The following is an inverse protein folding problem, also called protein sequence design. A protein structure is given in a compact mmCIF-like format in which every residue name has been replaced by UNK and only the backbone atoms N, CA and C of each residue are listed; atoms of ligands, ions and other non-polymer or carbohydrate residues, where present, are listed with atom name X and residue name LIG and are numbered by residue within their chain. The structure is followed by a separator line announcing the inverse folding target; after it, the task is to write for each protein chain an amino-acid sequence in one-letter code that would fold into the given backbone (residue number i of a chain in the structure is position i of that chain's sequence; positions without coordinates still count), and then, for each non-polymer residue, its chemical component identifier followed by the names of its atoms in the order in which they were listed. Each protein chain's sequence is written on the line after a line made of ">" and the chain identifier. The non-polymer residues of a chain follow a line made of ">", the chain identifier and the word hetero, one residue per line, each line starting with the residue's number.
data_IF_760019150671
#
_entry.id   IF_760019150671
#
_cell.length_a   1.000
_cell.length_b   1.000
_cell.length_c   1.000
_cell.angle_alpha   90.00
_cell.angle_beta   90.00
_cell.angle_gamma   90.00
#
_symmetry.space_group_name_H-M   'P 1'
#
loop_
_entity.id
_entity.type
_entity.pdbx_description
1 polymer ?
#
# COMPACT_ATOMS: atom_id res chain seq x y z
N UNK A 1 -7.67 2.86 17.20
CA UNK A 1 -7.24 4.38 16.32
C UNK A 1 -6.74 3.63 15.14
N UNK A 2 -7.93 4.33 14.16
CA UNK A 2 -7.72 3.69 12.51
C UNK A 2 -6.63 4.67 11.84
N UNK A 3 -5.04 3.95 11.67
CA UNK A 3 -4.12 4.26 11.17
C UNK A 3 -4.21 3.63 9.69
N UNK A 4 -4.95 4.28 8.68
CA UNK A 4 -4.08 3.75 7.06
C UNK A 4 -3.41 4.65 6.84
N UNK A 5 -2.10 3.87 7.13
CA UNK A 5 -0.28 4.74 6.42
C UNK A 5 -0.16 4.34 5.13
N UNK A 6 -0.42 5.65 4.03
CA UNK A 6 -0.25 5.55 2.46
C UNK A 6 1.50 5.40 2.88
N UNK A 7 2.29 5.10 2.55
CA UNK A 7 3.63 5.55 2.79
C UNK A 7 4.06 6.22 1.56
N UNK A 8 4.88 7.65 1.62
CA UNK A 8 5.45 8.37 0.57
C UNK A 8 5.94 6.95 -0.09
N UNK A 9 5.78 6.87 -1.78
CA UNK A 9 6.51 6.47 -2.74
C UNK A 9 8.01 7.26 -2.83
N UNK A 10 8.80 7.13 -2.45
CA UNK A 10 9.92 8.16 -1.85
C UNK A 10 10.48 7.47 -3.57
N UNK A 11 11.34 7.90 -4.43
CA UNK A 11 12.18 8.02 -5.39
C UNK A 11 11.38 8.26 -6.85
N UNK A 12 10.72 9.08 -6.91
CA UNK A 12 9.91 9.51 -7.85
C UNK A 12 9.26 10.96 -7.90
N UNK A 13 9.94 12.31 -8.34
CA UNK A 13 9.52 13.46 -8.91
C UNK A 13 8.52 14.28 -7.16
N UNK A 14 8.25 13.83 -6.44
CA UNK A 14 8.10 14.44 -5.24
C UNK A 14 8.38 14.71 -3.98
N UNK A 15 8.91 15.47 -3.35
CA UNK A 15 9.25 16.20 -2.49
C UNK A 15 8.19 16.58 -1.47
N UNK A 16 7.99 15.88 -0.24
CA UNK A 16 7.15 16.11 0.46
C UNK A 16 7.05 16.96 1.61
N UNK A 17 8.96 17.04 2.12
CA UNK A 17 8.96 17.93 2.90
C UNK A 17 10.95 18.46 2.79
N UNK A 18 10.47 19.58 3.28
CA UNK A 18 12.23 19.77 3.81
C UNK A 18 12.86 19.31 5.07
N UNK A 19 12.10 18.44 5.61
CA UNK A 19 12.76 17.60 6.84
C UNK A 19 13.69 16.13 6.17
N UNK A 20 15.27 16.66 6.37
CA UNK A 20 16.07 15.22 5.98
C UNK A 20 15.48 13.93 6.41
N UNK A 21 14.87 13.80 7.21
CA UNK A 21 14.20 12.17 7.96
C UNK A 21 13.31 12.01 6.81
N UNK A 22 12.69 12.80 6.18
CA UNK A 22 11.66 12.50 4.69
C UNK A 22 12.22 11.45 4.28
N UNK A 23 11.65 10.63 3.94
CA UNK A 23 11.59 9.27 2.79
C UNK A 23 11.94 9.57 1.39
N UNK A 24 10.93 10.88 0.66
CA UNK A 24 11.35 11.41 -0.42
C UNK A 24 12.46 12.05 -0.92
N UNK A 25 13.27 11.78 0.13
CA UNK A 25 14.53 12.78 -0.01
C UNK A 25 15.75 11.70 0.01
N UNK A 26 15.44 10.54 0.12
CA UNK A 26 16.66 9.48 0.04
C UNK A 26 17.39 9.03 -1.56
N UNK A 27 18.24 8.88 -1.39
CA UNK A 27 19.43 9.52 -2.50
C UNK A 27 19.36 8.09 -3.39
N UNK A 28 19.00 6.66 -2.86
CA UNK A 28 18.87 5.77 -3.85
C UNK A 28 17.38 4.96 -3.13
N UNK A 29 17.35 4.05 -4.04
CA UNK A 29 16.04 3.22 -3.79
C UNK A 29 16.69 2.14 -2.68
N UNK A 30 17.21 1.93 -2.80
CA UNK A 30 17.86 0.83 -1.58
C UNK A 30 17.85 1.68 0.07
N UNK A 31 18.80 2.79 -0.04
CA UNK A 31 18.04 3.78 1.03
C UNK A 31 16.59 3.89 1.23
N UNK A 32 15.77 4.17 0.71
CA UNK A 32 14.39 4.30 1.09
C UNK A 32 13.89 3.06 1.63
N UNK A 33 14.17 1.72 0.48
CA UNK A 33 13.38 0.51 1.54
C UNK A 33 14.72 0.44 2.61
N UNK A 34 15.57 0.66 3.10
CA UNK A 34 16.34 0.70 4.47
C UNK A 34 15.74 1.63 5.55
N UNK A 35 15.03 2.75 4.83
CA UNK A 35 14.32 3.90 5.94
C UNK A 35 12.73 3.02 5.86
N UNK A 36 12.75 2.60 5.16
CA UNK A 36 10.93 2.37 4.82
C UNK A 36 10.53 0.48 5.61
N UNK A 37 11.62 -0.23 6.00
CA UNK A 37 11.44 -1.34 7.10
C UNK A 37 11.87 -0.65 8.19
N UNK A 38 12.72 0.52 8.64
CA UNK A 38 12.61 1.02 9.71
C UNK A 38 11.58 1.20 10.24
N UNK A 39 10.56 2.17 9.26
CA UNK A 39 9.12 2.77 9.54
C UNK A 39 8.32 1.96 10.16
N UNK A 40 8.37 0.36 9.22
CA UNK A 40 7.28 -0.52 9.18
C UNK A 40 7.66 -1.03 10.93
N UNK A 41 8.77 -1.32 11.14
CA UNK A 41 9.13 -1.59 12.34
C UNK A 41 8.99 -0.73 13.69
N UNK A 42 9.50 0.49 13.49
CA UNK A 42 8.82 1.22 14.68
C UNK A 42 7.23 1.16 14.44
N UNK A 43 6.14 1.36 13.57
CA UNK A 43 4.92 1.20 13.46
C UNK A 43 4.31 0.08 13.96
N UNK A 44 4.92 -1.02 13.58
CA UNK A 44 4.46 -2.39 14.18
C UNK A 44 5.19 -2.63 15.84
N UNK A 45 6.18 -1.88 16.30
CA UNK A 45 6.38 -1.97 17.61
C UNK A 45 5.41 -1.09 18.25
N UNK A 46 4.56 0.17 17.96
CA UNK A 46 3.40 0.66 18.89
C UNK A 46 1.83 -0.02 18.18
N UNK A 47 1.93 -0.73 17.10
CA UNK A 47 0.67 -1.79 17.15
C UNK A 47 0.39 -3.00 18.10
N UNK A 48 -0.61 -2.62 18.79
CA UNK A 48 -1.52 -3.44 19.61
C UNK A 48 -1.35 -5.29 19.65
N UNK A 49 -1.08 -5.68 20.38
CA UNK A 49 -1.09 -7.31 20.12
C UNK A 49 -2.81 -7.47 19.40
N UNK A 50 -3.27 -8.62 18.76
CA UNK A 50 -4.53 -8.90 18.02
C UNK A 50 -4.93 -7.96 17.60
N UNK A 51 -4.03 -7.08 16.53
CA UNK A 51 -4.76 -5.92 15.43
C UNK A 51 -4.12 -5.80 14.31
N UNK A 52 -5.08 -5.44 13.28
CA UNK A 52 -5.07 -5.45 12.42
C UNK A 52 -3.68 -4.20 11.78
N UNK A 53 -3.39 -4.18 10.94
CA UNK A 53 -2.65 -2.68 10.28
C UNK A 53 -2.71 -2.91 8.99
N UNK A 54 -3.18 -1.96 7.91
CA UNK A 54 -4.05 -1.61 6.34
C UNK A 54 -2.63 -0.71 5.78
N UNK A 55 -1.74 -0.82 5.04
CA UNK A 55 -1.20 -0.11 4.35
C UNK A 55 -1.77 0.04 2.64
N UNK A 56 -1.89 0.66 2.28
CA UNK A 56 -1.89 1.47 0.69
C UNK A 56 -1.11 1.66 -0.22
N UNK A 57 -0.55 0.61 -0.76
CA UNK A 57 1.20 0.67 -1.49
C UNK A 57 0.68 0.91 -2.79
N UNK A 58 1.51 1.86 -4.00
CA UNK A 58 1.35 1.74 -5.13
C UNK A 58 3.07 1.56 -5.77
N UNK A 59 2.89 0.43 -6.19
CA UNK A 59 4.34 0.11 -6.79
C UNK A 59 4.98 1.31 -7.98
N UNK A 60 6.26 1.65 -8.14
CA UNK A 60 6.35 2.56 -9.20
C UNK A 60 7.26 2.63 -10.16
N UNK A 61 7.21 3.00 -11.18
CA UNK A 61 8.53 2.92 -12.14
C UNK A 61 9.94 3.91 -11.29
N UNK A 62 10.95 3.01 -11.80
CA UNK A 62 12.34 3.63 -12.17
C UNK A 62 12.55 4.23 -13.15
N UNK A 63 13.61 5.05 -13.69
CA UNK A 63 14.02 6.10 -14.24
C UNK A 63 14.21 4.66 -15.77
N UNK A 64 14.97 4.18 -15.79
CA UNK A 64 14.99 2.98 -16.60
C UNK A 64 13.56 2.37 -17.50
N UNK A 65 12.15 2.65 -16.45
CA UNK A 65 11.11 2.11 -17.15
C UNK A 65 10.56 0.84 -16.56
N UNK A 66 11.32 0.62 -15.77
CA UNK A 66 11.26 -1.07 -14.96
C UNK A 66 10.59 -0.33 -13.70
N UNK A 67 9.26 -1.44 -13.06
CA UNK A 67 8.29 -1.42 -12.44
C UNK A 67 9.16 -2.12 -10.98
N UNK A 68 9.27 -1.07 -9.78
CA UNK A 68 10.13 -1.80 -8.45
C UNK A 68 8.80 -2.06 -7.72
N UNK A 69 8.77 -3.53 -7.04
CA UNK A 69 7.69 -3.97 -6.13
C UNK A 69 7.86 -3.53 -5.01
N UNK A 70 6.86 -2.70 -4.67
CA UNK A 70 7.02 -1.80 -3.29
C UNK A 70 5.76 -2.52 -2.42
N UNK A 71 4.69 -3.36 -3.11
CA UNK A 71 3.92 -4.34 -2.69
C UNK A 71 4.75 -5.57 -2.04
N UNK A 72 5.60 -5.85 -2.83
CA UNK A 72 6.41 -6.95 -2.24
C UNK A 72 7.15 -6.91 -1.09
N UNK A 73 8.21 -5.73 -1.59
CA UNK A 73 8.59 -5.00 -0.27
C UNK A 73 8.42 -4.88 0.96
N UNK A 74 7.19 -4.15 0.93
CA UNK A 74 6.19 -4.07 2.04
C UNK A 74 5.77 -5.59 2.56
N UNK A 75 5.02 -6.36 2.10
CA UNK A 75 5.29 -7.63 2.65
C UNK A 75 5.99 -7.71 3.27
N UNK A 76 7.44 -8.09 2.58
CA UNK A 76 8.73 -8.20 3.58
C UNK A 76 9.14 -8.06 4.96
N UNK A 77 9.15 -6.23 4.56
CA UNK A 77 9.30 -5.44 5.62
C UNK A 77 8.32 -6.08 7.04
N UNK A 78 7.18 -6.25 6.80
CA UNK A 78 5.78 -6.83 7.83
C UNK A 78 6.62 -7.96 8.43
N UNK A 79 6.75 -8.78 7.88
CA UNK A 79 7.33 -10.66 8.14
C UNK A 79 8.70 -10.00 8.50
N UNK A 80 9.87 -9.53 8.07
CA UNK A 80 10.77 -9.00 8.98
C UNK A 80 10.11 -8.53 10.83
N UNK A 81 9.08 -8.20 10.76
CA UNK A 81 8.57 -7.58 12.07
C UNK A 81 7.95 -8.84 12.58
N UNK A 82 7.88 -10.02 12.08
CA UNK A 82 6.82 -11.49 12.85
C UNK A 82 5.40 -10.87 12.57
N UNK A 83 5.09 -9.88 11.61
CA UNK A 83 3.46 -9.77 11.07
C UNK A 83 2.92 -10.44 10.07
N UNK A 84 2.34 -11.07 9.48
CA UNK A 84 1.88 -11.71 8.30
C UNK A 84 1.10 -10.85 7.55
N UNK A 85 1.06 -10.87 6.26
CA UNK A 85 -0.09 -10.89 5.29
C UNK A 85 -1.30 -11.59 6.04
N UNK A 86 -2.52 -10.81 6.12
CA UNK A 86 -4.19 -11.47 6.44
C UNK A 86 -4.85 -11.74 5.24
N UNK A 87 -4.89 -10.27 4.50
CA UNK A 87 -5.53 -10.45 3.50
C UNK A 87 -4.91 -9.11 2.55
N UNK A 88 -5.75 -8.86 1.42
CA UNK A 88 -5.48 -8.43 0.13
C UNK A 88 -6.56 -7.43 -0.35
N UNK A 89 -6.86 -6.24 -1.18
CA UNK A 89 -7.57 -5.81 -1.73
C UNK A 89 -6.98 -5.10 -2.97
N UNK A 90 -7.43 -4.67 -3.94
CA UNK A 90 -7.30 -3.39 -4.63
C UNK A 90 -8.27 -2.44 -4.54
N UNK A 91 -7.40 -1.47 -4.46
CA UNK A 91 -8.24 -0.10 -4.29
C UNK A 91 -8.00 0.42 -5.97
N UNK A 92 -9.33 0.28 -6.59
CA UNK A 92 -9.35 0.99 -7.88
C UNK A 92 -9.35 2.51 -7.86
N UNK A 93 -8.92 3.24 -9.13
CA UNK A 93 -8.43 5.13 -8.74
C UNK A 93 -9.37 4.74 -10.02
N UNK A 94 -10.13 6.48 -9.56
CA UNK A 94 -10.55 7.04 -11.12
C UNK A 94 -9.65 6.59 -12.41
N UNK A 95 -10.51 6.08 -13.25
CA UNK A 95 -9.43 6.00 -14.50
C UNK A 95 -9.65 7.50 -15.39
N UNK A 96 -10.33 8.17 -15.16
CA UNK A 96 -10.03 9.86 -15.60
C UNK A 96 -9.72 9.90 -16.91
N UNK A 97 -8.37 10.84 -17.41
CA UNK A 97 -7.97 10.65 -18.38
C UNK A 97 -6.86 9.92 -18.92
N UNK A 98 -6.55 8.72 -17.77
CA UNK A 98 -5.55 7.57 -18.25
C UNK A 98 -5.72 6.74 -19.94
N UNK A 99 -6.39 6.75 -19.84
CA UNK A 99 -7.02 6.26 -21.80
C UNK A 99 -6.59 7.04 -22.95
N UNK A 100 -6.68 7.92 -22.84
CA UNK A 100 -6.05 9.18 -23.82
C UNK A 100 -4.99 9.39 -23.44
N UNK A 101 -4.52 9.23 -22.49
CA UNK A 101 -2.63 9.48 -22.21
C UNK A 101 -2.06 8.28 -22.57
N UNK A 102 -2.85 7.32 -22.09
CA UNK A 102 -1.75 5.87 -22.19
C UNK A 102 -1.09 5.36 -23.69
N UNK A 103 -1.90 6.24 -24.57
CA UNK A 103 -1.70 5.73 -25.81
C UNK A 103 -0.55 6.30 -26.51
N UNK A 104 -0.17 7.12 -25.98
CA UNK A 104 1.08 7.65 -26.19
C UNK A 104 2.30 6.78 -25.77
N UNK A 105 2.61 6.65 -24.25
CA UNK A 105 3.35 6.34 -23.91
C UNK A 105 3.20 4.31 -23.88
N UNK A 106 2.19 3.84 -24.25
CA UNK A 106 2.13 2.32 -24.73
C UNK A 106 2.83 2.04 -26.29
N UNK A 107 2.48 3.50 -27.14
CA UNK A 107 3.53 3.30 -28.75
C UNK A 107 4.63 3.41 -28.40
N UNK A 108 5.36 4.27 -27.05
CA UNK A 108 6.54 4.30 -28.05
C UNK A 108 7.36 3.76 -26.81
N UNK A 109 6.79 3.18 -25.61
CA UNK A 109 7.65 1.67 -24.83
C UNK A 109 6.45 0.45 -24.58
N UNK A 110 5.40 0.21 -25.09
CA UNK A 110 4.22 -0.88 -24.48
C UNK A 110 4.06 -0.37 -22.44
N UNK A 111 4.19 0.82 -22.05
CA UNK A 111 3.88 1.10 -21.15
C UNK A 111 2.46 0.99 -20.82
N UNK A 112 1.59 0.10 -19.77
CA UNK A 112 0.32 0.06 -19.52
C UNK A 112 -0.09 1.10 -18.06
N UNK A 113 -0.52 1.87 -18.60
CA UNK A 113 -1.58 2.58 -17.21
C UNK A 113 -1.98 2.02 -16.33
N UNK A 114 -1.63 2.54 -14.87
CA UNK A 114 -1.76 1.72 -13.45
C UNK A 114 -3.14 2.72 -13.49
N UNK A 115 -4.06 2.37 -12.90
CA UNK A 115 -5.31 2.92 -12.24
C UNK A 115 -5.96 2.18 -10.52
N UNK A 116 -4.86 1.56 -10.15
CA UNK A 116 -4.72 0.69 -8.68
C UNK A 116 -4.02 0.98 -7.87
N UNK A 117 -4.02 0.74 -6.90
CA UNK A 117 -3.32 0.71 -5.71
C UNK A 117 -3.90 -0.91 -4.74
N UNK A 118 -2.52 -1.39 -4.29
CA UNK A 118 -2.40 -2.62 -3.43
C UNK A 118 -3.12 -2.07 -2.45
N UNK A 119 -4.25 -2.84 -1.36
CA UNK A 119 -4.51 -2.78 -0.08
C UNK A 119 -4.17 -4.00 0.87
N UNK A 120 -3.05 -3.97 1.60
CA UNK A 120 -2.24 -5.25 2.23
C UNK A 120 -3.01 -4.77 3.44
N UNK A 121 -3.38 -5.70 3.93
CA UNK A 121 -3.85 -5.78 5.40
C UNK A 121 -3.29 -7.06 6.42
N UNK A 122 -2.23 -6.60 7.12
CA UNK A 122 -1.46 -7.29 7.92
C UNK A 122 -2.26 -7.66 9.43
N UNK A 123 -1.69 -8.67 9.91
CA UNK A 123 -2.44 -8.98 11.52
C UNK A 123 -0.83 -9.59 12.53
N UNK A 124 -1.20 -8.65 13.66
CA UNK A 124 -0.22 -9.17 14.87
C UNK A 124 -0.63 -9.69 15.59
N UNK A 125 -0.49 -11.01 16.11
CA UNK A 125 -0.62 -11.58 16.59
C UNK A 125 -1.66 -12.98 16.25
N UNK A 126 -2.47 -13.68 16.93
CA UNK A 126 -3.12 -15.18 16.80
C UNK A 126 -4.85 -14.52 16.27
N UNK A 127 -4.34 -15.01 14.93
CA UNK A 127 -6.02 -14.74 14.30
C UNK A 127 -7.21 -15.54 14.96
N UNK A 128 -7.12 -16.72 15.69
CA UNK A 128 -8.28 -16.55 16.85
C UNK A 128 -8.95 -16.04 17.57
N UNK A 129 -7.86 -15.17 18.17
CA UNK A 129 -8.07 -13.76 19.12
C UNK A 129 -9.38 -12.80 18.18
N UNK A 130 -9.27 -13.09 16.63
CA UNK A 130 -9.93 -11.64 16.36
C UNK A 130 -11.11 -11.49 16.31
N UNK A 131 -12.23 -12.30 16.88
CA UNK A 131 -13.55 -12.40 17.43
C UNK A 131 -13.28 -12.11 19.09
N UNK A 132 -12.56 -12.43 19.65
CA UNK A 132 -12.04 -11.58 21.29
C UNK A 132 -11.90 -10.16 20.68
N UNK A 133 -11.59 -9.79 20.03
CA UNK A 133 -11.28 -8.16 20.13
C UNK A 133 -12.63 -7.23 19.67
N UNK A 134 -12.77 -8.25 18.53
CA UNK A 134 -14.06 -7.54 17.36
C UNK A 134 -15.50 -7.94 17.64
N UNK A 135 -15.72 -9.06 18.17
CA UNK A 135 -16.72 -9.73 18.30
C UNK A 135 -17.15 -9.58 16.78
N UNK A 136 -19.03 -10.27 16.79
CA UNK A 136 -19.35 -10.62 15.76
C UNK A 136 -19.74 -9.32 14.92
N UNK A 137 -18.98 -10.02 13.24
CA UNK A 137 -19.56 -8.60 12.18
C UNK A 137 -20.99 -8.09 12.34
N UNK A 138 -21.46 -7.18 12.02
CA UNK A 138 -22.96 -6.93 11.19
C UNK A 138 -22.54 -6.79 10.03
N UNK A 139 -23.10 -7.91 8.74
CA UNK A 139 -22.85 -7.57 7.99
C UNK A 139 -24.65 -6.97 7.64
N UNK A 140 -24.30 -5.69 7.29
CA UNK A 140 -26.13 -5.53 6.63
C UNK A 140 -25.97 -5.77 5.20
N UNK A 141 -27.00 -6.33 5.25
CA UNK A 141 -27.53 -6.96 4.00
C UNK A 141 -27.99 -5.83 3.06
N UNK A 142 -27.17 -5.77 2.02
CA UNK A 142 -27.59 -4.68 1.04
C UNK A 142 -28.11 -5.17 -0.09
N UNK A 143 -29.59 -5.36 -0.44
CA UNK A 143 -30.55 -5.19 -1.29
C UNK A 143 -30.06 -4.80 -2.32
N UNK A 144 -29.23 -5.23 -3.11
CA UNK A 144 -29.20 -4.18 -4.47
C UNK A 144 -30.47 -4.06 -5.21
N UNK A 145 -30.84 -2.77 -5.26
CA UNK A 145 -31.82 -1.80 -6.21
C UNK A 145 -31.70 -2.04 -7.04
N UNK A 146 -32.36 -3.08 -7.85
CA UNK A 146 -31.80 -3.27 -9.74
C UNK A 146 -32.18 -2.10 -10.51
N UNK A 147 -30.93 -1.70 -11.13
CA UNK A 147 -30.78 -0.59 -11.90
C UNK A 147 -31.43 -0.57 -13.04
N UNK A 148 -32.85 -0.81 -13.16
CA UNK A 148 -33.28 -0.33 -14.56
C UNK A 148 -33.07 1.03 -14.55
N UNK A 149 -32.50 1.02 -15.68
CA UNK A 149 -32.99 1.91 -16.87
C UNK A 149 -31.76 1.21 -18.41
#
# INVERSE_FOLDING_TARGET
>A
TRSTCCPPAGHVLEVYSDDPADLSRCASYNDFLAAYKVVVAKAILRLKVNRFACVVVGSIRDKQGFVRDLAGATVNAFADCGVKLYNEAILLNSVGSLPIRITKQFNAGRKMGKCHQNVLVFYKGDPKRIKDVFGESMVSEYVAVDADE
#
